data_IF_149135131401
#
_entry.id   IF_149135131401
#
_cell.length_a   1.000
_cell.length_b   1.000
_cell.length_c   1.000
_cell.angle_alpha   90.00
_cell.angle_beta   90.00
_cell.angle_gamma   90.00
#
_symmetry.space_group_name_H-M   'P 1'
#
loop_
_entity.id
_entity.type
_entity.pdbx_description
1 polymer ?
#
# COMPACT_ATOMS: atom_id res chain seq x y z
N UNK A 1 17.11 20.09 39.39
CA UNK A 1 17.73 19.91 38.22
C UNK A 1 16.06 19.50 37.61
N UNK A 2 15.80 20.35 36.92
CA UNK A 2 14.66 20.43 36.23
C UNK A 2 14.66 19.23 35.17
N UNK A 3 13.36 18.02 34.89
CA UNK A 3 13.49 17.30 34.33
C UNK A 3 13.39 17.70 32.80
N UNK A 4 14.38 17.68 31.60
CA UNK A 4 13.88 18.17 30.42
C UNK A 4 13.17 17.58 30.09
N UNK A 5 11.75 17.46 29.99
CA UNK A 5 10.67 16.92 29.09
C UNK A 5 11.26 17.07 27.14
N UNK A 6 11.83 15.98 27.32
CA UNK A 6 11.92 15.72 25.44
C UNK A 6 10.37 15.59 25.10
N UNK A 7 10.20 17.01 24.46
CA UNK A 7 8.57 17.00 23.73
C UNK A 7 8.69 15.95 22.59
N UNK A 8 7.97 15.26 23.09
CA UNK A 8 7.75 14.21 21.93
C UNK A 8 7.07 14.21 20.77
N UNK A 9 8.01 14.22 19.39
CA UNK A 9 7.17 14.59 18.06
C UNK A 9 5.90 14.28 17.58
N UNK A 10 4.85 14.68 17.92
CA UNK A 10 3.52 14.32 17.51
C UNK A 10 3.30 13.01 16.91
N UNK A 11 4.28 13.67 15.25
CA UNK A 11 3.92 12.54 14.03
C UNK A 11 4.25 11.19 14.41
N UNK A 12 5.86 11.11 15.45
CA UNK A 12 6.37 9.60 15.89
C UNK A 12 5.99 8.77 17.28
N UNK A 13 4.44 9.29 17.36
CA UNK A 13 4.15 8.32 18.58
C UNK A 13 3.38 7.56 18.13
N UNK A 14 3.24 6.48 18.86
CA UNK A 14 1.96 5.73 18.67
C UNK A 14 0.37 5.36 17.86
N UNK A 15 -0.12 5.11 17.27
CA UNK A 15 -1.65 5.44 17.23
C UNK A 15 -2.43 3.88 17.52
N UNK A 16 -3.20 3.70 17.79
CA UNK A 16 -4.06 2.38 18.03
C UNK A 16 -5.47 3.09 16.58
N UNK A 17 -5.15 2.40 15.46
CA UNK A 17 -6.33 2.33 14.47
C UNK A 17 -7.09 0.65 14.51
N UNK A 18 -8.13 0.87 15.65
CA UNK A 18 -9.08 -0.52 15.81
C UNK A 18 -7.99 -1.24 16.48
N UNK A 19 -8.23 -2.31 15.35
CA UNK A 19 -6.96 -3.56 15.66
C UNK A 19 -5.70 -3.61 15.51
N UNK A 20 -5.25 -2.70 14.99
CA UNK A 20 -3.80 -2.30 14.26
C UNK A 20 -3.02 -0.87 15.06
N UNK A 21 -1.91 -1.66 15.66
CA UNK A 21 -1.05 -1.11 16.87
C UNK A 21 -0.32 -0.46 15.61
N UNK A 22 -0.20 1.37 15.28
CA UNK A 22 1.16 1.95 14.73
C UNK A 22 2.19 2.33 15.94
N UNK A 23 3.03 2.22 15.16
CA UNK A 23 4.20 2.88 16.00
C UNK A 23 4.42 4.26 15.81
N UNK A 24 4.12 5.02 14.74
CA UNK A 24 3.82 5.91 14.30
C UNK A 24 2.65 6.22 13.54
N UNK A 25 2.81 7.85 13.22
CA UNK A 25 1.39 8.55 12.25
C UNK A 25 2.61 8.74 10.79
N UNK A 26 3.12 8.32 10.89
CA UNK A 26 3.49 8.64 9.14
C UNK A 26 2.94 7.54 8.26
N UNK A 27 2.37 7.80 7.12
CA UNK A 27 1.27 6.78 6.32
C UNK A 27 1.63 7.09 4.71
N UNK A 28 2.17 6.07 4.16
CA UNK A 28 2.50 5.85 2.68
C UNK A 28 1.20 6.19 1.79
N UNK A 29 0.83 7.37 1.41
CA UNK A 29 -0.51 6.98 0.50
C UNK A 29 -0.48 6.72 -0.36
N UNK A 30 -1.92 5.94 -1.24
CA UNK A 30 -2.09 5.29 -2.07
C UNK A 30 -1.73 6.15 -3.66
N UNK A 31 0.02 5.87 -4.10
CA UNK A 31 0.16 6.31 -5.17
C UNK A 31 0.21 5.33 -6.34
N UNK A 32 -0.72 5.14 -7.32
CA UNK A 32 -0.62 4.48 -8.96
C UNK A 32 1.01 5.26 -9.67
N UNK A 33 1.31 3.99 -9.77
CA UNK A 33 2.77 3.83 -10.28
C UNK A 33 3.04 3.54 -12.13
N UNK A 34 1.74 2.72 -12.45
CA UNK A 34 1.98 2.33 -13.97
C UNK A 34 3.03 1.28 -14.00
N UNK A 35 3.08 0.08 -13.32
CA UNK A 35 3.92 -0.49 -13.43
C UNK A 35 3.74 -2.16 -13.48
N UNK A 36 2.32 -2.27 -13.33
CA UNK A 36 1.38 -3.84 -13.53
C UNK A 36 1.57 -3.77 -14.62
N UNK A 37 2.15 -4.58 -15.59
CA UNK A 37 1.62 -4.90 -16.97
C UNK A 37 1.11 -6.17 -16.99
N UNK A 38 -0.35 -5.93 -18.06
CA UNK A 38 -1.54 -6.72 -17.67
C UNK A 38 -2.69 -6.84 -16.75
N UNK A 39 -2.41 -5.91 -16.18
CA UNK A 39 -2.62 -5.59 -14.70
C UNK A 39 -1.94 -6.42 -13.45
N UNK A 40 -1.08 -7.17 -13.65
CA UNK A 40 -0.57 -8.02 -13.27
C UNK A 40 0.67 -7.47 -12.15
N UNK A 41 0.78 -7.23 -10.38
CA UNK A 41 1.80 -6.86 -9.95
C UNK A 41 3.12 -7.49 -10.34
N UNK A 42 4.66 -6.43 -10.60
CA UNK A 42 5.25 -6.88 -11.30
C UNK A 42 6.53 -7.64 -9.72
N UNK A 43 7.37 -8.18 -9.79
CA UNK A 43 8.65 -8.56 -8.71
C UNK A 43 9.13 -7.21 -8.22
N UNK A 44 9.40 -6.83 -8.96
CA UNK A 44 9.89 -4.82 -8.66
C UNK A 44 9.28 -4.52 -7.64
N UNK A 45 7.98 -4.62 -7.34
CA UNK A 45 6.97 -4.12 -6.07
C UNK A 45 7.54 -4.39 -4.87
N UNK A 46 7.95 -5.82 -4.89
CA UNK A 46 8.19 -6.20 -3.42
C UNK A 46 9.45 -5.35 -3.10
N UNK A 47 10.54 -4.76 -3.95
CA UNK A 47 11.43 -3.73 -3.60
C UNK A 47 11.07 -2.35 -2.89
N UNK A 48 10.18 -2.34 -4.39
CA UNK A 48 8.83 -1.00 -3.92
C UNK A 48 8.43 -0.76 -2.46
N UNK A 49 8.01 -1.64 -2.47
CA UNK A 49 6.90 -1.45 -0.84
C UNK A 49 7.88 -1.82 -0.02
N UNK A 50 8.74 -2.81 0.20
CA UNK A 50 9.55 -3.38 1.35
C UNK A 50 10.94 -1.94 1.65
N UNK A 51 11.12 -0.91 1.18
CA UNK A 51 11.68 -0.27 1.33
C UNK A 51 11.27 1.07 1.62
N UNK A 52 9.85 0.97 1.96
CA UNK A 52 8.86 2.27 2.66
C UNK A 52 7.93 1.36 3.42
N UNK A 53 8.53 -0.16 4.09
CA UNK A 53 8.26 -0.27 5.08
C UNK A 53 9.20 -0.01 6.30
N UNK A 54 8.69 0.44 7.66
CA UNK A 54 9.30 0.39 8.74
C UNK A 54 8.27 -0.49 9.99
N UNK A 55 8.71 -0.58 10.51
CA UNK A 55 8.08 -1.58 11.85
C UNK A 55 6.99 -0.44 12.60
N UNK A 56 5.87 -1.16 12.37
CA UNK A 56 4.45 -0.56 12.98
C UNK A 56 3.91 0.40 11.75
N UNK A 57 4.60 0.70 10.61
CA UNK A 57 3.81 1.86 9.78
C UNK A 57 3.12 0.96 8.62
N UNK A 58 1.80 2.25 8.43
CA UNK A 58 0.97 1.76 7.18
C UNK A 58 1.33 2.29 5.88
N UNK A 59 1.27 1.38 4.91
CA UNK A 59 1.21 1.55 4.03
C UNK A 59 -0.40 1.39 3.27
N UNK A 60 -0.40 1.83 2.14
CA UNK A 60 -1.69 1.67 1.44
C UNK A 60 -1.03 1.60 -0.06
N UNK A 61 -1.59 0.33 -0.74
CA UNK A 61 -1.32 0.22 -1.78
C UNK A 61 -1.85 1.16 -3.00
N UNK A 62 -1.20 1.47 -4.16
CA UNK A 62 -1.79 1.62 -5.31
C UNK A 62 -2.94 1.21 -5.80
N UNK A 63 -3.96 2.38 -6.27
CA UNK A 63 -4.85 1.92 -6.61
C UNK A 63 -5.39 0.74 -7.36
N UNK A 64 -6.37 -0.37 -7.20
CA UNK A 64 -6.49 -1.29 -7.29
C UNK A 64 -7.21 -2.32 -7.51
N UNK A 65 -7.37 -1.89 -9.48
CA UNK A 65 -8.78 -2.67 -9.84
C UNK A 65 -9.42 -4.05 -9.12
N UNK A 66 -10.45 -3.62 -9.27
CA UNK A 66 -11.62 -4.91 -8.75
C UNK A 66 -12.46 -6.15 -10.10
N UNK A 67 -12.10 -5.41 -11.13
CA UNK A 67 -12.49 -5.96 -12.64
C UNK A 67 -11.94 -5.56 -13.48
N UNK A 68 -12.11 -5.78 -14.99
CA UNK A 68 -11.63 -5.78 -16.10
C UNK A 68 -12.45 -3.90 -16.43
N UNK A 69 -13.17 -4.12 -16.10
CA UNK A 69 -14.62 -2.82 -16.45
C UNK A 69 -13.90 -1.42 -15.31
N UNK A 70 -13.03 -2.00 -14.19
CA UNK A 70 -12.54 -0.91 -12.80
C UNK A 70 -11.03 -0.25 -13.46
N UNK A 71 -10.80 -0.34 -14.72
CA UNK A 71 -8.99 0.08 -15.38
C UNK A 71 -9.54 1.63 -15.73
N UNK A 72 -8.60 2.50 -15.96
CA UNK A 72 -8.66 3.98 -16.32
C UNK A 72 -7.35 4.08 -17.00
N UNK A 73 -6.22 4.11 -16.39
CA UNK A 73 -4.74 3.74 -16.58
C UNK A 73 -4.15 2.85 -16.70
N UNK A 74 -2.83 2.73 -18.26
CA UNK A 74 -2.36 1.40 -18.10
C UNK A 74 -1.68 1.31 -17.15
N UNK A 75 -1.76 -0.54 -17.27
CA UNK A 75 -0.70 -1.12 -16.00
C UNK A 75 -0.69 -0.96 -14.60
N UNK A 76 -1.98 -0.70 -14.09
CA UNK A 76 -2.48 -0.53 -13.10
C UNK A 76 -3.05 -1.93 -12.52
N UNK A 77 -2.33 -2.27 -11.05
CA UNK A 77 -2.58 -3.64 -10.82
C UNK A 77 -4.35 -3.98 -10.60
N UNK A 78 -4.68 -5.20 -10.32
CA UNK A 78 -5.76 -5.89 -10.42
C UNK A 78 -6.08 -6.67 -9.23
N UNK A 79 -7.22 -7.12 -8.48
CA UNK A 79 -7.06 -8.27 -7.70
C UNK A 79 -8.57 -9.07 -7.72
N UNK A 80 -8.37 -9.05 -9.06
CA UNK A 80 -9.81 -10.25 -9.77
C UNK A 80 -9.47 -11.32 -10.07
N UNK A 81 -8.37 -11.77 -10.62
CA UNK A 81 -7.84 -12.91 -11.12
C UNK A 81 -6.72 -13.66 -9.90
N UNK A 82 -7.00 -14.83 -9.92
CA UNK A 82 -6.34 -15.92 -9.10
C UNK A 82 -4.79 -15.21 -9.58
N UNK A 83 -3.96 -15.23 -10.74
CA UNK A 83 -2.73 -14.93 -10.99
C UNK A 83 -2.44 -13.64 -10.55
N UNK A 84 -3.71 -12.42 -10.03
CA UNK A 84 -3.44 -11.22 -9.60
C UNK A 84 -2.60 -11.28 -7.93
N UNK A 85 -3.78 -12.25 -7.61
CA UNK A 85 -3.76 -12.60 -6.16
C UNK A 85 -2.61 -13.17 -5.90
N UNK A 86 -2.10 -14.48 -6.80
CA UNK A 86 -0.28 -14.67 -6.49
C UNK A 86 0.43 -13.97 -6.73
N UNK A 87 0.22 -12.68 -7.26
CA UNK A 87 1.81 -11.69 -7.49
C UNK A 87 1.32 -10.66 -6.61
N UNK A 88 0.16 -10.94 -5.93
CA UNK A 88 0.44 -9.83 -4.80
C UNK A 88 1.26 -10.70 -3.24
N UNK A 89 0.51 -11.54 -3.51
CA UNK A 89 1.40 -12.50 -2.01
C UNK A 89 2.21 -12.32 -1.55
N UNK A 90 3.70 -11.96 -2.57
CA UNK A 90 5.67 -11.54 -2.44
C UNK A 90 5.40 -10.47 -2.19
N UNK A 91 4.59 -9.63 -2.27
CA UNK A 91 4.50 -8.75 -2.31
C UNK A 91 4.25 -8.01 -0.84
N UNK A 92 3.13 -8.31 -0.08
CA UNK A 92 2.28 -8.55 0.62
C UNK A 92 3.56 -9.20 2.11
N UNK A 93 3.91 -10.09 1.31
CA UNK A 93 5.03 -11.00 2.26
C UNK A 93 6.27 -10.13 2.93
N UNK A 94 6.89 -9.73 2.11
CA UNK A 94 7.68 -8.88 1.83
C UNK A 94 7.59 -7.28 3.35
N UNK A 95 6.37 -6.52 3.11
CA UNK A 95 5.93 -5.68 3.79
C UNK A 95 5.74 -6.38 5.07
N UNK A 96 4.98 -7.19 5.30
CA UNK A 96 5.06 -7.73 6.57
C UNK A 96 6.14 -8.48 7.31
N UNK A 97 6.91 -8.90 6.47
CA UNK A 97 8.70 -9.04 7.01
C UNK A 97 9.24 -7.70 7.59
N UNK A 98 8.98 -6.53 7.34
CA UNK A 98 9.29 -5.59 7.96
C UNK A 98 8.56 -5.01 8.83
N UNK A 99 7.50 -6.16 9.65
CA UNK A 99 6.07 -5.42 10.75
C UNK A 99 5.26 -4.07 10.33
N UNK A 100 5.55 -4.03 8.94
CA UNK A 100 4.29 -3.14 8.52
C UNK A 100 3.28 -3.14 8.26
N UNK A 101 2.00 -3.04 8.07
CA UNK A 101 0.62 -2.74 7.90
C UNK A 101 0.39 -2.13 6.66
N UNK A 102 -0.29 -3.19 5.57
CA UNK A 102 -0.38 -2.76 3.71
C UNK A 102 -1.83 -3.24 3.49
N UNK A 103 -2.66 -1.85 3.27
CA UNK A 103 -4.17 -2.14 2.88
C UNK A 103 -3.96 -1.85 1.62
N UNK A 104 -4.64 -2.74 0.70
CA UNK A 104 -5.23 -2.21 -0.85
C UNK A 104 -6.11 -1.41 -0.70
N UNK A 105 -5.89 -0.55 -1.72
CA UNK A 105 -7.15 0.51 -2.13
C UNK A 105 -7.91 -0.27 -3.01
N UNK A 106 -9.11 -0.65 -2.99
CA UNK A 106 -9.53 -1.18 -3.62
C UNK A 106 -10.39 -0.30 -4.72
N UNK A 107 -10.49 -0.28 -5.98
CA UNK A 107 -10.22 0.90 -7.06
C UNK A 107 -11.90 0.37 -8.02
N UNK A 108 -12.44 1.29 -8.82
CA UNK A 108 -13.15 1.64 -9.63
C UNK A 108 -13.16 2.72 -10.35
N UNK A 109 -12.74 3.30 -11.55
CA UNK A 109 -12.83 4.58 -11.64
C UNK A 109 -13.77 4.92 -12.67
N UNK A 110 -14.99 4.33 -12.30
CA UNK A 110 -16.13 4.44 -13.35
C UNK A 110 -15.98 5.17 -14.72
N UNK A 111 -16.50 6.83 -14.81
CA UNK A 111 -16.54 7.44 -16.08
C UNK A 111 -15.47 8.10 -16.56
N UNK A 112 -14.52 8.13 -15.56
CA UNK A 112 -13.58 8.16 -15.59
C UNK A 112 -12.50 7.58 -16.65
N UNK A 113 -12.67 6.07 -16.91
CA UNK A 113 -12.24 4.94 -17.53
C UNK A 113 -12.30 5.86 -19.30
N UNK A 114 -11.33 4.70 -20.07
CA UNK A 114 -11.65 4.53 -21.94
C UNK A 114 -12.19 4.10 -22.12
N UNK A 115 -12.71 4.15 -23.40
CA UNK A 115 -13.02 2.75 -24.15
C UNK A 115 -12.65 2.79 -25.23
N UNK A 116 -11.80 3.89 -25.75
CA UNK A 116 -10.49 4.23 -27.34
C UNK A 116 -9.10 3.74 -26.58
#
# INVERSE_FOLDING_TARGET
>A
MGATTTDSVPLLTPYNMGKFKLSHRVVMAPLTRTRSYNNVPQPHAILYYSQRASQGGLLIAEATGVSDTAQGLPDTPGIWTKQQVEAWKPIVDAVHAKGAIFFCQIWHVGRVSNSS
#
